data_IF_116218062545
#
_entry.id   IF_116218062545
#
_cell.length_a   1.000
_cell.length_b   1.000
_cell.length_c   1.000
_cell.angle_alpha   90.00
_cell.angle_beta   90.00
_cell.angle_gamma   90.00
#
_symmetry.space_group_name_H-M   'P 1'
#
loop_
_entity.id
_entity.type
_entity.pdbx_description
1 polymer ?
#
# COMPACT_ATOMS: atom_id res chain seq x y z
N UNK A 1 9.00 5.59 -2.74
CA UNK A 1 9.91 5.42 -2.18
C UNK A 1 10.36 4.16 -2.38
N UNK A 2 11.78 3.58 -3.05
CA UNK A 2 12.09 2.86 -3.77
C UNK A 2 12.66 2.55 -2.32
N UNK A 3 12.50 0.42 -2.24
CA UNK A 3 12.41 -0.62 -1.16
C UNK A 3 13.50 -1.38 -1.85
N UNK A 4 14.36 -1.71 -1.88
CA UNK A 4 15.69 -2.75 -2.43
C UNK A 4 15.27 -2.64 -4.19
N UNK A 5 14.87 -3.02 -4.84
CA UNK A 5 14.66 -2.75 -6.51
C UNK A 5 12.81 -3.09 -6.89
N UNK A 6 12.06 -2.43 -5.86
CA UNK A 6 10.55 -2.06 -6.36
C UNK A 6 10.79 -0.73 -5.41
N UNK A 7 9.85 -0.14 -6.67
CA UNK A 7 9.33 1.31 -6.02
C UNK A 7 7.96 0.88 -5.42
N UNK A 8 7.74 1.20 -4.29
CA UNK A 8 6.63 1.27 -3.36
C UNK A 8 5.59 2.39 -2.88
N UNK A 9 4.67 2.40 -3.74
CA UNK A 9 3.84 3.74 -3.52
C UNK A 9 3.35 3.80 -1.95
N UNK A 10 3.27 5.75 -1.75
CA UNK A 10 3.37 5.70 -0.04
C UNK A 10 2.52 6.75 -0.66
N UNK A 11 1.31 7.06 -0.03
CA UNK A 11 0.51 8.38 -0.15
C UNK A 11 -0.01 8.48 1.43
N UNK A 12 -0.05 10.06 1.47
CA UNK A 12 -0.42 10.52 2.87
C UNK A 12 -1.74 10.89 2.93
N UNK A 13 -3.22 10.79 3.59
CA UNK A 13 -4.39 11.26 3.60
C UNK A 13 -4.89 12.38 4.52
N UNK A 14 -5.45 13.51 4.39
CA UNK A 14 -5.88 14.69 5.31
C UNK A 14 -7.48 14.37 4.44
N UNK A 15 -8.16 13.81 3.78
CA UNK A 15 -8.97 13.93 3.36
C UNK A 15 -9.57 12.84 2.05
N UNK A 16 -10.85 12.72 1.96
CA UNK A 16 -11.91 11.76 1.27
C UNK A 16 -12.06 12.31 -0.40
N UNK A 17 -12.48 10.78 -1.18
CA UNK A 17 -13.08 11.40 -3.27
C UNK A 17 -11.49 12.11 -3.56
N UNK A 18 -11.03 11.11 -4.25
CA UNK A 18 -10.15 11.25 -5.45
C UNK A 18 -9.07 10.42 -5.55
N UNK A 19 -8.14 9.92 -4.69
CA UNK A 19 -7.07 8.98 -4.49
C UNK A 19 -7.41 7.58 -4.90
N UNK A 20 -7.97 7.07 -5.05
CA UNK A 20 -8.13 5.17 -5.63
C UNK A 20 -8.05 4.70 -6.76
N UNK A 21 -8.12 6.38 -7.65
CA UNK A 21 -7.56 5.80 -8.93
C UNK A 21 -6.11 6.04 -8.81
N UNK A 22 -5.37 7.02 -8.56
CA UNK A 22 -4.00 7.30 -8.81
C UNK A 22 -3.31 5.97 -8.50
N UNK A 23 -3.64 5.76 -6.76
CA UNK A 23 -3.55 4.16 -6.49
C UNK A 23 -3.45 3.25 -7.28
N UNK A 24 -4.38 3.04 -7.43
CA UNK A 24 -4.93 1.50 -8.95
C UNK A 24 -3.76 1.60 -10.01
N UNK A 25 -3.71 3.28 -10.48
CA UNK A 25 -3.26 3.18 -11.75
C UNK A 25 -1.70 3.02 -11.34
N UNK A 26 -0.94 3.70 -10.08
CA UNK A 26 0.51 3.04 -9.80
C UNK A 26 0.12 1.03 -9.77
N UNK A 27 -0.61 0.85 -9.00
CA UNK A 27 -0.36 -0.40 -8.76
C UNK A 27 -0.40 -1.64 -9.94
N UNK A 28 -1.59 -0.87 -10.90
CA UNK A 28 -1.29 -1.68 -12.24
C UNK A 28 -0.35 -1.38 -12.81
N UNK A 29 0.75 -0.81 -13.03
CA UNK A 29 2.28 -0.47 -13.68
C UNK A 29 3.17 -1.50 -12.56
N UNK A 30 3.08 -1.63 -11.09
CA UNK A 30 3.56 -2.11 -10.51
C UNK A 30 3.99 -3.79 -10.84
N UNK A 31 5.36 -4.30 -10.47
CA UNK A 31 5.18 -5.62 -10.78
C UNK A 31 5.07 -6.39 -9.13
N UNK A 32 4.27 -6.13 -8.21
CA UNK A 32 4.19 -6.24 -7.07
C UNK A 32 2.38 -5.97 -6.55
N UNK A 33 1.85 -6.98 -6.07
CA UNK A 33 0.01 -6.41 -5.51
C UNK A 33 0.41 -5.74 -3.88
N UNK A 34 1.46 -4.87 -3.69
CA UNK A 34 1.08 -4.75 -2.42
C UNK A 34 1.32 -2.99 -2.55
N UNK A 35 0.40 -2.02 -1.60
CA UNK A 35 0.22 -0.36 -1.91
C UNK A 35 0.05 -0.29 -0.11
N UNK A 36 0.50 1.08 0.42
CA UNK A 36 0.69 1.70 1.44
C UNK A 36 0.00 2.78 1.55
N UNK A 37 -1.22 3.12 2.53
CA UNK A 37 -1.83 3.89 2.51
C UNK A 37 -1.78 4.42 4.65
N UNK A 38 -0.90 5.42 4.50
CA UNK A 38 -0.62 6.15 5.77
C UNK A 38 -2.07 6.91 6.05
N UNK A 39 -2.69 6.71 7.61
CA UNK A 39 -4.12 7.67 7.68
C UNK A 39 -3.81 7.90 9.56
N UNK A 40 -5.04 7.79 9.48
CA UNK A 40 -5.39 8.29 11.36
C UNK A 40 -6.30 6.84 11.63
N UNK A 41 -6.27 5.84 10.87
CA UNK A 41 -6.94 5.06 11.33
C UNK A 41 -5.70 3.66 12.03
N UNK A 42 -6.30 2.49 12.45
CA UNK A 42 -6.03 1.23 12.91
C UNK A 42 -5.29 0.68 12.06
N UNK A 43 -3.57 -0.08 12.47
CA UNK A 43 -3.16 -1.27 11.30
C UNK A 43 -3.80 -2.25 10.79
N UNK A 44 -3.99 -1.82 9.63
CA UNK A 44 -4.82 -3.07 8.96
C UNK A 44 -4.23 -3.85 7.28
N UNK A 45 -4.51 -4.53 7.02
CA UNK A 45 -4.26 -5.03 5.59
C UNK A 45 -5.62 -5.68 4.90
N UNK A 46 -6.15 -4.99 4.02
CA UNK A 46 -7.40 -5.30 3.30
C UNK A 46 -6.81 -5.17 1.86
N UNK A 47 -7.41 -6.73 1.15
CA UNK A 47 -7.62 -6.78 -0.20
C UNK A 47 -8.34 -6.25 -0.62
N UNK A 48 -7.48 -5.84 -2.34
CA UNK A 48 -8.19 -4.52 -2.83
C UNK A 48 -8.17 -5.34 -4.29
N UNK A 49 -8.97 -4.56 -5.40
CA UNK A 49 -8.98 -4.45 -6.72
C UNK A 49 -8.70 -3.33 -7.41
N UNK A 50 -8.11 -3.34 -8.36
CA UNK A 50 -7.70 -2.33 -9.51
C UNK A 50 -8.54 -1.89 -10.31
N UNK A 51 -9.33 -1.02 -11.02
CA UNK A 51 -9.65 -0.30 -11.80
C UNK A 51 -9.96 -1.74 -13.22
N UNK A 52 -8.52 -2.27 -13.37
CA UNK A 52 -8.03 -3.01 -14.32
C UNK A 52 -8.40 -4.20 -13.58
N UNK A 53 -8.51 -4.40 -12.62
CA UNK A 53 -9.03 -5.85 -12.12
C UNK A 53 -8.34 -6.97 -11.59
N UNK A 54 -6.70 -5.89 -11.01
CA UNK A 54 -5.26 -6.45 -10.54
C UNK A 54 -6.02 -6.39 -9.43
N UNK A 55 -5.92 -7.92 -8.58
CA UNK A 55 -5.76 -7.84 -6.96
C UNK A 55 -4.49 -7.28 -6.39
N UNK A 56 -4.40 -6.84 -4.97
CA UNK A 56 -3.67 -6.42 -4.24
C UNK A 56 -3.98 -6.11 -2.60
N UNK A 57 -2.71 -5.91 -1.71
CA UNK A 57 -3.23 -6.06 -0.52
C UNK A 57 -2.77 -4.34 -0.22
N UNK A 58 -3.67 -3.77 0.46
CA UNK A 58 -3.82 -2.21 0.92
C UNK A 58 -3.48 -2.23 2.16
N UNK A 59 -1.74 -2.07 3.17
CA UNK A 59 -1.23 -1.84 4.02
C UNK A 59 -1.88 -0.39 4.72
N UNK A 60 -2.94 -0.49 5.51
CA UNK A 60 -3.20 0.50 6.29
C UNK A 60 -2.45 1.11 7.22
N UNK A 61 -1.56 2.12 7.23
CA UNK A 61 -0.87 2.12 8.14
C UNK A 61 -0.83 3.44 8.94
N UNK A 62 -1.49 3.22 10.07
CA UNK A 62 -1.10 4.76 11.26
C UNK A 62 -0.16 5.76 11.13
N UNK A 63 -0.28 6.92 11.04
CA UNK A 63 0.74 7.71 10.53
C UNK A 63 1.64 7.94 12.28
N UNK A 64 1.66 7.31 13.30
CA UNK A 64 2.60 6.98 14.07
C UNK A 64 3.38 5.92 14.09
N UNK A 65 3.28 5.04 12.87
CA UNK A 65 3.91 3.92 11.86
C UNK A 65 4.64 4.15 11.13
N UNK A 66 4.61 5.43 10.90
CA UNK A 66 5.33 5.76 9.57
C UNK A 66 6.61 5.62 9.49
N UNK A 67 7.68 5.47 10.58
CA UNK A 67 8.94 5.66 11.18
C UNK A 67 9.26 4.26 11.18
N UNK A 68 8.21 3.26 10.66
CA UNK A 68 8.81 2.19 10.56
C UNK A 68 7.91 1.18 9.28
N UNK A 69 8.01 1.97 8.61
CA UNK A 69 6.94 1.93 7.18
C UNK A 69 8.19 0.31 6.36
N UNK A 70 8.88 0.50 6.18
CA UNK A 70 10.11 -0.58 5.97
C UNK A 70 9.46 -2.05 6.67
N UNK A 71 9.81 -2.21 8.10
CA UNK A 71 9.22 -3.35 8.62
C UNK A 71 8.18 -4.00 8.47
N UNK A 72 7.01 -3.08 7.81
CA UNK A 72 5.56 -3.62 7.61
C UNK A 72 5.40 -4.08 6.46
N UNK A 73 6.34 -3.24 5.68
CA UNK A 73 6.55 -3.53 4.25
C UNK A 73 6.88 -4.97 4.30
N UNK A 74 8.13 -5.49 4.61
CA UNK A 74 8.52 -6.90 4.86
C UNK A 74 7.50 -7.76 5.43
N UNK A 75 6.79 -7.28 6.26
CA UNK A 75 5.96 -8.46 7.19
C UNK A 75 4.61 -8.78 6.36
N UNK A 76 4.14 -7.71 5.38
CA UNK A 76 2.73 -7.61 4.40
C UNK A 76 3.93 -8.91 3.31
N UNK A 77 4.57 -8.42 2.91
CA UNK A 77 5.64 -9.18 1.76
C UNK A 77 6.07 -10.43 1.88
N UNK A 78 6.09 -11.23 3.30
CA UNK A 78 6.20 -12.61 3.86
C UNK A 78 5.33 -12.76 3.62
N UNK A 79 3.89 -12.68 4.01
CA UNK A 79 2.88 -13.49 4.43
C UNK A 79 1.93 -13.58 3.24
N UNK A 80 2.77 -12.87 1.62
CA UNK A 80 2.55 -13.39 0.73
C UNK A 80 3.28 -14.92 0.26
N UNK A 81 4.26 -15.17 0.65
CA UNK A 81 5.39 -16.32 0.60
C UNK A 81 5.49 -17.49 0.62
N UNK A 82 3.66 -17.51 1.27
CA UNK A 82 3.30 -18.70 1.81
C UNK A 82 2.35 -19.77 0.87
#
# INVERSE_FOLDING_TARGET
MPYGNKVIPVEVKSGATGRLRSLHQFIDRADHGVAVRLYAGKLSVEEAVTLAGKEYRLLNLPYYLASRIEGYLDWVLESTGS
#
